data_IF_639856771009
#
_entry.id   IF_639856771009
#
_cell.length_a   1.000
_cell.length_b   1.000
_cell.length_c   1.000
_cell.angle_alpha   90.00
_cell.angle_beta   90.00
_cell.angle_gamma   90.00
#
_symmetry.space_group_name_H-M   'P 1'
#
loop_
_entity.id
_entity.type
_entity.pdbx_description
1 polymer ?
#
# COMPACT_ATOMS: atom_id res chain seq x y z
N UNK A 1 7.62 4.37 -2.65
CA UNK A 1 7.21 2.97 -3.12
C UNK A 1 8.05 1.64 -3.96
N UNK A 2 8.32 2.15 -5.48
CA UNK A 2 9.36 1.16 -5.78
C UNK A 2 10.62 1.37 -5.47
N UNK A 3 11.21 2.23 -4.61
CA UNK A 3 12.77 2.44 -3.81
C UNK A 3 12.86 1.52 -2.79
N UNK A 4 11.47 1.70 -1.72
CA UNK A 4 10.93 0.59 -0.94
C UNK A 4 11.66 -0.63 -1.15
N UNK A 5 10.82 -0.85 -2.60
CA UNK A 5 10.39 -2.40 -2.54
C UNK A 5 11.85 -2.30 -3.21
N UNK A 6 12.78 -2.14 -3.57
CA UNK A 6 14.24 -2.18 -3.99
C UNK A 6 14.82 -2.42 -2.79
N UNK A 7 14.43 -1.89 -1.64
CA UNK A 7 14.99 -1.55 -0.49
C UNK A 7 14.88 -3.19 0.46
N UNK A 8 13.91 -3.49 0.71
CA UNK A 8 13.66 -4.84 0.82
C UNK A 8 14.01 -5.63 1.12
N UNK A 9 14.52 -6.35 -0.12
CA UNK A 9 15.49 -7.36 -0.62
C UNK A 9 16.99 -7.26 0.18
N UNK A 10 17.28 -5.66 0.35
CA UNK A 10 18.70 -5.76 1.09
C UNK A 10 18.48 -5.78 2.37
N UNK A 11 17.22 -5.52 3.31
CA UNK A 11 17.19 -5.79 4.72
C UNK A 11 17.80 -6.54 5.06
N UNK A 12 19.23 -6.83 6.01
CA UNK A 12 19.92 -7.80 6.40
C UNK A 12 19.51 -8.54 7.57
N UNK A 13 17.87 -7.53 8.46
CA UNK A 13 17.77 -7.91 9.68
C UNK A 13 16.33 -7.71 9.69
N UNK A 14 15.81 -9.18 10.29
CA UNK A 14 14.07 -8.94 10.63
C UNK A 14 13.36 -7.88 11.23
N UNK A 15 13.77 -7.14 11.96
CA UNK A 15 13.44 -6.18 12.14
C UNK A 15 13.48 -5.01 11.28
N UNK A 16 14.76 -4.64 10.30
CA UNK A 16 14.60 -3.85 9.32
C UNK A 16 13.63 -3.87 8.19
N UNK A 17 13.19 -5.53 7.94
CA UNK A 17 12.29 -5.79 7.04
C UNK A 17 11.21 -5.63 7.46
N UNK A 18 10.61 -5.83 8.77
CA UNK A 18 9.63 -5.31 9.13
C UNK A 18 9.27 -3.88 9.28
N UNK A 19 9.98 -3.12 9.57
CA UNK A 19 10.04 -1.50 9.47
C UNK A 19 9.95 -1.01 8.07
N UNK A 20 10.68 -1.99 7.16
CA UNK A 20 10.61 -1.38 5.71
C UNK A 20 9.21 -2.07 5.03
N UNK A 21 8.34 -3.14 5.33
CA UNK A 21 6.96 -3.69 4.91
C UNK A 21 6.40 -2.74 5.68
N UNK A 22 6.11 -2.51 6.64
CA UNK A 22 5.36 -1.22 7.15
C UNK A 22 5.11 0.36 7.07
N UNK A 23 6.37 0.28 6.56
CA UNK A 23 6.41 1.51 5.62
C UNK A 23 5.97 1.63 4.09
N UNK A 24 6.03 0.48 3.37
CA UNK A 24 5.39 -0.05 2.19
C UNK A 24 3.92 0.22 2.25
N UNK A 25 3.30 -0.53 3.48
CA UNK A 25 1.69 -0.28 3.55
C UNK A 25 1.01 0.78 3.75
N UNK A 26 1.97 1.40 4.64
CA UNK A 26 1.62 2.90 5.17
C UNK A 26 1.25 3.58 3.41
N UNK A 27 2.24 3.73 2.67
CA UNK A 27 2.15 4.23 1.31
C UNK A 27 1.25 3.77 0.59
N UNK A 28 1.17 2.46 0.04
CA UNK A 28 0.27 1.94 -0.32
C UNK A 28 -1.19 2.30 0.00
N UNK A 29 -1.13 2.42 1.16
CA UNK A 29 -2.97 3.09 1.71
C UNK A 29 -3.37 4.32 0.94
N UNK A 30 -1.61 5.38 1.50
CA UNK A 30 -1.94 6.69 0.84
C UNK A 30 -1.85 6.76 -0.25
N UNK A 31 -1.62 6.47 -1.15
CA UNK A 31 -1.68 6.50 -2.65
C UNK A 31 -2.99 5.79 -3.07
N UNK A 32 -3.83 4.90 -2.31
CA UNK A 32 -4.75 4.10 -2.50
C UNK A 32 -6.12 5.19 -2.03
N UNK A 33 -5.85 6.18 -1.08
CA UNK A 33 -6.63 7.22 -0.43
C UNK A 33 -6.82 8.25 -1.98
N UNK A 34 -5.66 8.63 -2.22
CA UNK A 34 -5.25 9.56 -3.38
C UNK A 34 -6.42 9.33 -4.63
N UNK A 35 -6.04 7.71 -5.00
CA UNK A 35 -6.83 7.39 -5.91
C UNK A 35 -7.95 7.32 -5.85
N UNK A 36 -8.74 6.94 -5.03
CA UNK A 36 -9.94 7.36 -4.32
C UNK A 36 -10.82 8.65 -4.21
N UNK A 37 -10.05 9.72 -3.77
CA UNK A 37 -10.40 11.21 -3.56
C UNK A 37 -9.96 11.77 -5.50
N UNK A 38 -8.65 11.78 -6.57
CA UNK A 38 -8.84 11.62 -7.44
C UNK A 38 -10.27 11.68 -8.54
N UNK A 39 -10.56 10.42 -8.43
CA UNK A 39 -11.56 9.71 -9.23
C UNK A 39 -12.75 9.61 -8.70
N UNK A 40 -13.12 10.05 -7.52
CA UNK A 40 -14.15 10.40 -6.62
C UNK A 40 -14.85 9.01 -6.26
N UNK A 41 -14.35 7.81 -6.28
CA UNK A 41 -14.87 6.83 -5.91
C UNK A 41 -15.95 6.55 -4.56
N UNK A 42 -16.89 6.04 -4.87
CA UNK A 42 -18.02 5.94 -3.64
C UNK A 42 -17.85 4.40 -3.15
N UNK A 43 -17.40 4.16 -1.85
CA UNK A 43 -17.61 3.25 -1.55
C UNK A 43 -17.76 1.95 -1.69
N UNK A 44 -18.86 1.59 -2.66
CA UNK A 44 -19.10 0.65 -3.35
C UNK A 44 -18.10 0.22 -4.38
N UNK A 45 -17.92 1.38 -5.18
CA UNK A 45 -16.62 1.48 -6.22
C UNK A 45 -15.38 0.87 -5.33
N UNK A 46 -15.28 1.43 -4.02
CA UNK A 46 -13.91 0.93 -3.51
C UNK A 46 -13.83 -0.40 -3.14
N UNK A 47 -14.87 -1.02 -2.69
CA UNK A 47 -15.38 -2.61 -2.29
C UNK A 47 -14.69 -3.49 -3.13
N UNK A 48 -15.78 -2.95 -4.14
CA UNK A 48 -15.12 -3.93 -5.98
C UNK A 48 -13.87 -3.60 -6.18
N UNK A 49 -12.93 -2.30 -5.89
CA UNK A 49 -11.77 -2.23 -6.15
C UNK A 49 -10.72 -3.06 -4.96
N UNK A 50 -11.07 -2.91 -3.91
CA UNK A 50 -10.28 -4.19 -3.10
C UNK A 50 -10.79 -5.83 -3.25
N UNK A 51 -11.88 -6.07 -3.71
CA UNK A 51 -12.06 -7.22 -3.59
C UNK A 51 -12.64 -7.67 -2.94
N UNK A 52 -13.35 -6.89 -2.03
CA UNK A 52 -14.56 -7.06 -0.29
C UNK A 52 -15.62 -7.64 -1.35
N UNK A 53 -16.00 -7.73 -2.73
CA UNK A 53 -17.41 -7.99 -2.53
C UNK A 53 -16.83 -9.98 -3.38
N UNK A 54 -17.43 -10.58 -2.20
CA UNK A 54 -17.64 -12.14 -2.75
C UNK A 54 -18.35 -13.08 -2.18
#
# INVERSE_FOLDING_TARGET
MLALHKQLPLARTPHEQTALQRQIEATDRQIDALVYELYALTEEEIAIAEGAEQ
#
